data_IF_366643824122
#
_entry.id   IF_366643824122
#
_cell.length_a   1.000
_cell.length_b   1.000
_cell.length_c   1.000
_cell.angle_alpha   90.00
_cell.angle_beta   90.00
_cell.angle_gamma   90.00
#
_symmetry.space_group_name_H-M   'P 1'
#
loop_
_entity.id
_entity.type
_entity.pdbx_description
1 polymer ?
#
# COMPACT_ATOMS: atom_id res chain seq x y z
N UNK A 1 -12.66 -1.55 -11.50
CA UNK A 1 -13.74 -0.54 -10.93
C UNK A 1 -15.29 -1.35 -11.20
N UNK A 2 -16.00 -2.06 -11.95
CA UNK A 2 -17.62 -2.39 -11.87
C UNK A 2 -17.39 -3.26 -10.76
N UNK A 3 -16.57 -3.78 -10.25
CA UNK A 3 -16.72 -5.26 -9.68
C UNK A 3 -16.45 -4.74 -8.09
N UNK A 4 -16.18 -3.59 -7.69
CA UNK A 4 -15.81 -3.48 -6.21
C UNK A 4 -16.86 -2.28 -6.04
N UNK A 5 -17.51 -1.81 -6.72
CA UNK A 5 -19.03 -1.62 -6.22
C UNK A 5 -19.82 -2.58 -5.26
N UNK A 6 -20.62 -3.60 -5.82
CA UNK A 6 -21.69 -4.64 -5.32
C UNK A 6 -20.69 -5.18 -4.27
N UNK A 7 -19.37 -5.28 -4.41
CA UNK A 7 -18.43 -5.89 -2.95
C UNK A 7 -18.57 -4.37 -1.83
N UNK A 8 -18.25 -3.79 -1.79
CA UNK A 8 -18.53 -2.39 -0.88
C UNK A 8 -19.87 -2.24 -0.59
N UNK A 9 -20.72 -2.38 -1.21
CA UNK A 9 -21.96 -2.28 -0.93
C UNK A 9 -22.41 -3.67 -0.04
N UNK A 10 -21.83 -4.48 -0.06
CA UNK A 10 -22.24 -6.35 0.44
C UNK A 10 -21.52 -6.10 2.09
N UNK A 11 -20.00 -5.32 1.93
CA UNK A 11 -19.08 -5.11 2.99
C UNK A 11 -19.84 -4.14 4.28
N UNK A 12 -20.71 -3.17 3.60
CA UNK A 12 -21.44 -2.34 4.40
C UNK A 12 -22.28 -2.66 5.35
N UNK A 13 -23.20 -3.98 4.75
CA UNK A 13 -24.08 -4.32 5.61
C UNK A 13 -23.45 -5.45 6.73
N UNK A 14 -21.86 -5.75 6.85
CA UNK A 14 -21.65 -6.35 7.99
C UNK A 14 -20.60 -5.27 8.48
N UNK A 15 -20.66 -3.84 8.46
CA UNK A 15 -19.53 -3.22 9.31
C UNK A 15 -19.65 -2.88 10.86
N UNK A 16 -20.28 -4.08 11.50
CA UNK A 16 -19.98 -4.32 12.84
C UNK A 16 -18.66 -4.58 12.80
N UNK A 17 -18.25 -5.36 12.05
CA UNK A 17 -16.71 -6.18 12.40
C UNK A 17 -15.58 -5.40 12.40
N UNK A 18 -14.74 -5.09 13.05
CA UNK A 18 -13.36 -4.16 12.74
C UNK A 18 -12.99 -4.89 11.43
N UNK A 19 -12.81 -6.07 11.08
CA UNK A 19 -11.86 -6.09 10.19
C UNK A 19 -12.29 -6.05 8.54
N UNK A 20 -14.30 -5.87 8.76
CA UNK A 20 -14.88 -4.74 7.50
C UNK A 20 -14.53 -3.45 7.48
N UNK A 21 -14.43 -2.91 8.42
CA UNK A 21 -14.27 -1.09 8.79
C UNK A 21 -12.85 -1.11 8.17
N UNK A 22 -12.02 -1.97 8.39
CA UNK A 22 -10.45 -1.92 7.92
C UNK A 22 -10.46 -1.74 6.08
N UNK A 23 -10.76 -2.64 5.65
CA UNK A 23 -11.43 -3.45 4.40
C UNK A 23 -12.01 -2.07 3.59
N UNK A 24 -12.96 -1.69 4.19
CA UNK A 24 -14.16 -0.80 3.49
C UNK A 24 -13.24 0.42 3.48
N UNK A 25 -12.54 1.18 4.42
CA UNK A 25 -11.89 2.44 4.61
C UNK A 25 -10.80 2.19 3.22
N UNK A 26 -9.83 1.14 3.44
CA UNK A 26 -8.69 0.49 2.37
C UNK A 26 -9.51 0.56 1.10
N UNK A 27 -10.53 -0.14 0.88
CA UNK A 27 -11.06 -0.02 -0.71
C UNK A 27 -11.42 1.54 -1.12
N UNK A 28 -11.71 2.02 -0.35
CA UNK A 28 -11.83 3.12 -0.66
C UNK A 28 -10.51 4.02 -1.18
N UNK A 29 -9.24 4.12 0.21
CA UNK A 29 -8.33 4.11 -0.46
C UNK A 29 -7.85 4.11 -1.98
N UNK A 30 -7.80 3.09 -2.28
CA UNK A 30 -7.19 2.09 -3.50
C UNK A 30 -8.49 3.05 -4.52
N UNK A 31 -9.38 2.88 -4.68
CA UNK A 31 -10.05 3.83 -5.96
C UNK A 31 -9.96 4.53 -6.03
N UNK A 32 -9.41 5.32 -4.87
CA UNK A 32 -9.29 7.16 -5.52
C UNK A 32 -7.97 6.54 -5.72
N UNK A 33 -6.79 5.98 -5.03
CA UNK A 33 -5.18 6.16 -5.79
C UNK A 33 -4.99 5.45 -6.96
N UNK A 34 -5.97 4.54 -7.78
CA UNK A 34 -6.24 3.99 -9.04
C UNK A 34 -6.81 4.96 -9.77
N UNK A 35 -7.35 5.94 -9.30
CA UNK A 35 -7.56 7.04 -10.50
C UNK A 35 -6.24 8.41 -10.73
N UNK A 36 -5.62 8.47 -9.54
CA UNK A 36 -4.60 8.78 -9.47
C UNK A 36 -3.40 8.28 -10.66
N UNK A 37 -2.82 7.05 -9.89
CA UNK A 37 -1.70 6.33 -10.16
C UNK A 37 -1.98 5.85 -11.69
N UNK A 38 -2.79 5.81 -12.29
CA UNK A 38 -3.32 4.96 -13.61
C UNK A 38 -4.25 5.73 -14.48
N UNK A 39 -5.39 6.73 -13.91
CA UNK A 39 -5.88 7.20 -15.06
C UNK A 39 -5.69 8.64 -15.29
N UNK A 40 -5.80 9.19 -14.24
CA UNK A 40 -4.59 10.28 -14.35
C UNK A 40 -2.85 10.58 -14.95
N UNK A 41 -2.27 9.61 -14.53
CA UNK A 41 -1.24 9.28 -14.74
C UNK A 41 -0.89 9.09 -16.14
N UNK A 42 -2.31 8.31 -16.56
CA UNK A 42 -2.21 7.43 -18.28
C UNK A 42 -2.29 8.71 -18.70
N UNK A 43 -3.31 9.82 -18.10
CA UNK A 43 -3.50 11.25 -19.06
C UNK A 43 -2.49 11.92 -19.52
N UNK A 44 -1.62 11.92 -18.59
CA UNK A 44 -0.32 12.98 -18.32
C UNK A 44 0.74 12.20 -19.10
N UNK A 45 0.63 11.20 -19.45
CA UNK A 45 1.99 10.30 -20.58
C UNK A 45 0.92 10.16 -21.61
N UNK A 46 -0.20 10.32 -21.97
CA UNK A 46 -0.45 10.96 -23.99
C UNK A 46 -0.49 11.97 -24.57
N UNK A 47 -0.34 12.93 -23.35
CA UNK A 47 -0.41 14.34 -23.77
C UNK A 47 1.29 15.03 -23.40
N UNK A 48 2.01 13.71 -22.96
CA UNK A 48 3.42 14.15 -23.46
C UNK A 48 3.48 15.60 -22.04
N UNK A 49 2.92 15.87 -20.58
CA UNK A 49 2.69 16.79 -19.67
C UNK A 49 4.22 16.50 -18.82
N UNK A 50 4.56 17.85 -19.04
CA UNK A 50 5.87 17.60 -18.09
C UNK A 50 5.08 18.69 -16.92
N UNK A 51 5.78 18.87 -15.63
CA UNK A 51 5.19 20.05 -14.49
C UNK A 51 5.21 21.44 -15.24
N UNK A 52 5.67 21.82 -16.34
CA UNK A 52 5.61 22.87 -16.54
C UNK A 52 4.82 23.26 -17.34
N UNK A 53 3.72 22.21 -17.85
CA UNK A 53 2.82 22.29 -19.09
C UNK A 53 1.54 22.90 -18.04
N UNK A 54 1.53 21.85 -16.87
CA UNK A 54 0.31 21.99 -16.26
C UNK A 54 0.85 21.92 -14.56
N UNK A 55 1.39 23.13 -13.69
CA UNK A 55 2.05 22.73 -12.87
C UNK A 55 1.07 22.30 -11.58
N UNK A 56 0.04 22.92 -11.58
CA UNK A 56 -1.15 22.66 -10.24
C UNK A 56 -2.20 21.34 -10.58
N UNK A 57 -1.77 20.56 -11.89
CA UNK A 57 -2.84 19.50 -12.24
C UNK A 57 -1.69 18.46 -11.93
N UNK A 58 -0.29 18.59 -12.21
CA UNK A 58 1.09 17.16 -11.93
C UNK A 58 1.14 17.51 -10.19
N UNK A 59 0.70 18.69 -9.75
CA UNK A 59 1.18 18.65 -7.90
C UNK A 59 0.16 18.00 -7.30
N UNK A 60 -0.93 18.29 -7.82
CA UNK A 60 -1.91 17.87 -7.09
C UNK A 60 -2.02 16.16 -7.05
N UNK A 61 -2.04 15.65 -8.45
CA UNK A 61 -1.72 14.38 -8.55
C UNK A 61 -0.78 13.65 -7.82
N UNK A 62 0.58 14.63 -7.75
CA UNK A 62 1.14 14.31 -7.25
C UNK A 62 1.77 13.99 -5.50
N UNK A 63 0.87 14.86 -4.73
CA UNK A 63 0.31 14.96 -3.84
C UNK A 63 -0.63 13.63 -3.36
N UNK A 64 -1.16 13.47 -3.90
CA UNK A 64 -2.30 12.81 -4.13
C UNK A 64 -1.82 11.25 -3.81
N UNK A 65 -1.14 11.02 -5.20
CA UNK A 65 -0.41 9.51 -4.99
C UNK A 65 0.22 8.97 -4.03
N UNK A 66 1.22 10.54 -3.66
CA UNK A 66 2.27 10.51 -2.44
C UNK A 66 1.19 9.63 -0.67
N UNK A 67 0.17 11.05 -0.50
CA UNK A 67 -0.75 10.14 0.64
C UNK A 67 -1.72 8.62 0.65
N UNK A 68 -2.30 9.14 -0.75
CA UNK A 68 -2.44 7.31 -1.25
C UNK A 68 -1.64 6.02 -0.98
N UNK A 69 -0.64 6.74 -1.40
CA UNK A 69 0.21 4.79 -0.80
C UNK A 69 0.97 5.05 0.23
N UNK A 70 1.04 6.19 1.20
CA UNK A 70 1.53 5.81 2.43
C UNK A 70 0.08 5.45 3.50
N UNK A 71 -0.73 5.67 2.77
CA UNK A 71 -2.18 5.79 3.82
C UNK A 71 -2.53 4.11 3.14
N UNK A 72 -2.35 3.89 2.13
CA UNK A 72 -2.48 2.35 1.56
C UNK A 72 -1.65 1.21 2.49
N UNK A 73 -0.55 1.63 1.88
CA UNK A 73 0.50 0.79 3.32
C UNK A 73 0.29 0.55 4.31
N UNK A 74 -0.10 1.91 5.50
CA UNK A 74 -0.32 1.56 6.63
C UNK A 74 -1.92 0.46 6.92
N UNK A 75 -2.54 0.82 6.35
CA UNK A 75 -3.85 0.40 6.04
C UNK A 75 -3.91 -1.17 5.86
N UNK A 76 -2.61 -1.32 4.85
CA UNK A 76 -2.96 -3.20 4.44
C UNK A 76 -1.76 -3.39 5.74
N UNK A 77 -0.85 -2.89 6.30
CA UNK A 77 -0.10 -3.46 7.50
C UNK A 77 -0.84 -3.65 8.97
N UNK A 78 -2.42 -3.03 9.10
CA UNK A 78 -3.40 -3.01 9.75
C UNK A 78 -3.75 -3.81 9.54
N UNK A 79 -5.14 -3.73 8.34
CA UNK A 79 -5.42 -5.41 8.22
C UNK A 79 -4.52 -6.97 8.59
N UNK A 80 -2.74 -6.95 7.93
CA UNK A 80 -2.87 -8.11 8.33
C UNK A 80 -2.50 -8.26 10.04
N UNK A 81 -1.92 -7.39 10.32
CA UNK A 81 -2.00 -7.18 12.04
C UNK A 81 -2.63 -7.36 12.67
N UNK A 82 -4.21 -7.53 12.40
CA UNK A 82 -6.09 -7.56 12.90
C UNK A 82 -5.85 -9.17 12.49
N UNK A 83 -5.40 -9.80 11.33
CA UNK A 83 -5.76 -11.03 10.82
C UNK A 83 -4.60 -11.97 11.84
N UNK A 84 -3.88 -11.28 12.07
CA UNK A 84 -2.62 -11.90 13.05
C UNK A 84 -3.10 -12.67 14.59
N UNK A 85 -3.31 -11.21 15.52
CA UNK A 85 -4.62 -10.85 16.45
C UNK A 85 -5.87 -11.80 16.61
N UNK A 86 -6.42 -12.22 15.51
CA UNK A 86 -7.30 -13.19 15.46
C UNK A 86 -7.19 -14.46 15.53
N UNK A 87 -6.05 -14.70 14.68
CA UNK A 87 -5.65 -16.17 14.90
C UNK A 87 -4.74 -16.71 16.32
N UNK A 88 -4.27 -15.28 17.06
CA UNK A 88 -3.84 -15.67 18.33
C UNK A 88 -4.87 -15.07 19.64
N UNK A 89 -6.11 -15.17 19.12
CA UNK A 89 -7.25 -15.09 20.09
C UNK A 89 -7.69 -13.62 20.69
N UNK A 90 -6.73 -12.89 20.70
CA UNK A 90 -6.33 -11.36 20.98
C UNK A 90 -7.60 -10.10 20.05
N UNK A 91 -8.22 -10.72 19.17
CA UNK A 91 -8.78 -9.77 18.28
C UNK A 91 -9.65 -8.68 18.99
N UNK A 92 -10.30 -9.05 20.23
CA UNK A 92 -11.62 -8.18 21.00
C UNK A 92 -10.58 -6.93 21.01
N UNK A 93 -9.43 -7.22 21.71
CA UNK A 93 -8.43 -5.78 22.12
C UNK A 93 -8.44 -4.78 21.19
N UNK A 94 -8.38 -5.62 19.93
CA UNK A 94 -8.11 -4.28 18.51
C UNK A 94 -9.53 -4.20 18.26
N UNK A 95 -10.33 -4.81 18.15
CA UNK A 95 -11.85 -4.32 17.76
C UNK A 95 -12.47 -3.39 17.56
N UNK A 96 -12.04 -3.27 19.81
CA UNK A 96 -11.96 -2.13 20.44
C UNK A 96 -11.68 -0.40 19.86
N UNK A 97 -10.39 -0.79 19.48
CA UNK A 97 -9.55 0.26 18.94
C UNK A 97 -9.36 0.70 17.80
N UNK A 98 -10.31 -0.40 16.43
CA UNK A 98 -10.03 -0.22 15.13
C UNK A 98 -10.53 1.36 14.89
N UNK A 99 -11.16 1.83 15.07
CA UNK A 99 -11.94 3.13 14.70
C UNK A 99 -10.97 4.19 15.00
N UNK A 100 -9.77 4.15 15.86
CA UNK A 100 -8.74 4.80 16.12
C UNK A 100 -7.90 4.72 15.39
N UNK A 101 -7.23 3.53 14.96
CA UNK A 101 -6.50 3.18 14.22
C UNK A 101 -6.89 3.49 12.96
N UNK A 102 -8.44 3.40 12.09
CA UNK A 102 -8.30 3.90 10.98
C UNK A 102 -8.25 5.45 10.91
N UNK A 103 -8.41 6.20 11.86
CA UNK A 103 -8.40 7.59 12.24
C UNK A 103 -7.07 7.79 12.00
N UNK A 104 -6.43 7.25 12.39
CA UNK A 104 -4.33 7.75 12.75
C UNK A 104 -4.00 7.38 11.27
N UNK A 105 -4.32 6.33 10.60
CA UNK A 105 -4.12 6.10 9.06
C UNK A 105 -4.70 6.70 8.24
N UNK A 106 -6.06 7.57 8.22
CA UNK A 106 -6.29 8.58 7.53
C UNK A 106 -5.32 9.96 7.89
N UNK A 107 -4.93 10.47 9.22
CA UNK A 107 -4.14 11.29 9.17
C UNK A 107 -2.80 11.22 8.80
N UNK A 108 -2.44 9.86 8.90
CA UNK A 108 -0.79 9.06 7.99
C UNK A 108 -1.10 9.76 6.81
N UNK A 109 -1.80 9.03 5.93
CA UNK A 109 -2.31 9.60 4.51
C UNK A 109 -2.02 11.16 4.12
N UNK A 110 -2.82 11.83 4.83
CA UNK A 110 -3.07 13.43 4.89
C UNK A 110 -1.66 14.03 5.23
N UNK A 111 -1.06 13.63 5.73
CA UNK A 111 -0.01 14.00 6.67
C UNK A 111 1.15 13.86 5.19
N UNK A 112 1.16 12.91 4.62
CA UNK A 112 1.98 12.66 3.22
C UNK A 112 1.67 13.62 2.14
N UNK A 113 0.87 13.61 2.32
CA UNK A 113 -0.46 14.18 0.96
C UNK A 113 0.02 15.91 1.21
N UNK A 114 0.00 16.38 2.10
CA UNK A 114 -0.18 17.52 1.92
C UNK A 114 1.65 18.26 2.89
N UNK A 115 2.14 17.36 3.88
CA UNK A 115 3.39 18.13 4.80
C UNK A 115 4.42 17.22 3.97
N UNK A 116 4.37 16.47 3.03
CA UNK A 116 6.06 16.29 2.82
C UNK A 116 5.98 16.37 0.91
N UNK A 117 7.29 16.41 0.57
CA UNK A 117 7.35 16.61 -1.20
C UNK A 117 7.10 15.95 -2.27
N UNK A 118 5.91 16.18 -2.78
CA UNK A 118 4.86 15.41 -3.81
C UNK A 118 6.14 14.48 -4.78
N UNK A 119 5.40 13.18 -5.10
CA UNK A 119 6.28 12.83 -6.86
C UNK A 119 5.70 13.86 -7.93
N UNK A 120 7.03 13.62 -9.01
CA UNK A 120 6.46 14.32 -9.93
C UNK A 120 6.45 13.49 -10.74
N UNK A 121 5.66 13.12 -11.88
CA UNK A 121 5.47 12.88 -13.36
C UNK A 121 7.00 13.26 -14.69
N UNK A 122 7.40 11.82 -14.96
CA UNK A 122 8.21 12.17 -16.13
C UNK A 122 7.84 11.55 -16.99
N UNK A 123 7.76 11.70 -18.16
CA UNK A 123 6.75 11.38 -19.28
C UNK A 123 7.88 10.73 -20.18
N UNK A 124 9.48 10.82 -19.92
CA UNK A 124 10.57 10.03 -20.42
C UNK A 124 10.77 8.81 -19.38
N UNK A 125 10.56 8.74 -18.52
CA UNK A 125 11.07 7.38 -18.04
C UNK A 125 9.58 6.64 -17.58
N UNK A 126 8.31 7.20 -18.37
CA UNK A 126 6.93 6.88 -17.88
C UNK A 126 6.60 6.40 -16.30
N UNK A 127 7.28 7.17 -14.99
CA UNK A 127 6.99 6.67 -14.03
C UNK A 127 7.00 7.99 -13.15
N UNK A 128 6.46 8.31 -12.07
CA UNK A 128 6.63 9.03 -10.75
C UNK A 128 8.24 9.52 -9.94
N UNK A 129 8.90 10.02 -10.10
CA UNK A 129 10.19 10.40 -9.12
C UNK A 129 10.13 12.21 -8.38
N UNK A 130 10.69 11.66 -7.34
CA UNK A 130 11.04 12.70 -6.36
C UNK A 130 12.11 13.83 -7.14
N UNK A 131 12.99 13.57 -7.78
CA UNK A 131 13.70 14.44 -8.60
C UNK A 131 12.78 14.78 -9.56
N UNK A 132 13.01 16.02 -9.98
CA UNK A 132 12.38 16.64 -11.38
C UNK A 132 12.86 16.79 -12.22
N UNK A 133 14.48 15.98 -12.57
CA UNK A 133 15.54 15.90 -13.43
C UNK A 133 15.86 16.78 -14.10
N UNK A 134 15.76 18.27 -13.57
CA UNK A 134 15.85 20.10 -13.73
C UNK A 134 17.17 20.23 -13.31
N UNK A 135 18.40 20.75 -14.13
CA UNK A 135 19.67 21.27 -12.93
C UNK A 135 20.73 20.44 -13.12
N UNK A 136 21.55 21.09 -12.48
CA UNK A 136 22.87 19.76 -12.13
C UNK A 136 23.19 19.90 -11.08
N UNK A 137 21.94 19.63 -9.75
CA UNK A 137 22.01 19.64 -8.72
C UNK A 137 21.97 17.74 -8.58
N UNK A 138 22.66 17.95 -7.59
CA UNK A 138 22.61 15.88 -7.18
C UNK A 138 21.27 15.55 -6.78
N UNK A 139 20.52 14.50 -7.29
CA UNK A 139 19.77 14.29 -7.05
C UNK A 139 19.28 13.36 -5.62
N UNK A 140 20.56 13.37 -4.56
CA UNK A 140 20.40 12.85 -2.96
C UNK A 140 19.40 13.90 -2.96
N UNK A 141 19.64 15.26 -3.28
CA UNK A 141 18.95 16.37 -2.71
C UNK A 141 17.25 16.43 -2.62
N UNK A 142 16.60 15.43 -3.36
CA UNK A 142 14.90 15.20 -3.91
C UNK A 142 14.56 14.26 -2.96
N UNK A 143 15.29 13.74 -2.40
CA UNK A 143 15.06 11.95 -1.58
C UNK A 143 14.35 12.66 -0.61
N UNK A 144 12.90 12.31 -0.59
CA UNK A 144 11.86 12.26 0.23
C UNK A 144 12.07 11.53 1.44
N UNK A 145 12.87 11.72 2.38
CA UNK A 145 13.08 10.88 3.25
C UNK A 145 12.10 10.36 4.81
N UNK A 146 11.26 11.06 4.85
CA UNK A 146 10.03 10.38 5.32
C UNK A 146 9.02 9.63 4.33
N UNK A 147 8.98 9.05 3.43
CA UNK A 147 8.36 8.08 2.29
C UNK A 147 9.46 7.29 2.81
N UNK A 148 11.16 7.25 2.29
CA UNK A 148 12.15 6.48 2.73
C UNK A 148 11.60 5.43 3.78
N UNK A 149 12.07 5.94 4.59
CA UNK A 149 11.19 5.46 5.90
C UNK A 149 9.99 4.71 5.91
N UNK A 150 8.53 5.63 5.84
CA UNK A 150 7.62 4.43 5.63
C UNK A 150 7.77 3.04 4.59
N UNK A 151 8.33 3.32 3.39
CA UNK A 151 8.87 2.11 2.25
C UNK A 151 9.72 0.84 3.33
N UNK A 152 10.66 1.12 3.90
CA UNK A 152 11.33 0.74 4.80
C UNK A 152 10.88 0.29 6.05
N UNK A 153 9.84 0.50 6.79
CA UNK A 153 8.61 0.25 7.49
C UNK A 153 7.85 -0.56 7.06
N UNK A 154 7.55 -0.85 6.07
CA UNK A 154 6.42 -1.61 4.96
C UNK A 154 7.52 -2.83 4.43
N UNK A 155 8.84 -3.21 4.66
CA UNK A 155 9.49 -4.22 4.16
C UNK A 155 9.53 -4.50 5.42
N UNK A 156 9.97 -4.15 6.52
CA UNK A 156 10.54 -5.17 7.67
C UNK A 156 9.58 -5.70 8.60
N UNK A 157 8.51 -4.63 8.24
CA UNK A 157 7.13 -5.21 9.08
C UNK A 157 6.60 -6.74 8.30
N UNK A 158 6.47 -6.64 6.67
CA UNK A 158 6.03 -7.34 6.18
C UNK A 158 6.73 -8.48 5.84
N UNK A 159 8.42 -8.51 6.30
CA UNK A 159 9.51 -9.79 6.37
C UNK A 159 9.16 -10.20 7.72
N UNK A 160 9.06 -9.55 9.10
CA UNK A 160 8.73 -9.80 10.35
C UNK A 160 6.62 -10.65 10.11
N UNK A 161 5.73 -10.40 9.63
CA UNK A 161 4.73 -11.25 9.76
C UNK A 161 5.17 -12.01 8.87
N UNK A 162 5.70 -12.59 7.45
CA UNK A 162 6.19 -13.92 6.76
C UNK A 162 6.98 -14.81 7.63
N UNK A 163 8.06 -14.28 8.45
CA UNK A 163 8.21 -14.92 9.34
C UNK A 163 7.24 -15.64 10.14
N UNK A 164 6.47 -14.87 10.81
CA UNK A 164 5.55 -15.14 11.52
C UNK A 164 5.02 -16.40 11.31
N UNK A 165 4.66 -16.75 10.15
CA UNK A 165 3.29 -16.81 9.09
C UNK A 165 4.57 -18.54 8.78
N UNK A 166 5.38 -18.63 8.61
CA UNK A 166 5.92 -19.50 8.06
C UNK A 166 5.81 -20.47 9.82
N UNK A 167 6.45 -20.10 10.79
CA UNK A 167 6.72 -20.59 12.20
C UNK A 167 5.01 -20.87 12.56
N UNK A 168 4.11 -20.42 12.24
CA UNK A 168 2.74 -21.03 12.36
C UNK A 168 2.50 -21.71 11.61
N UNK A 169 2.39 -21.90 10.54
CA UNK A 169 2.81 -23.23 9.55
C UNK A 169 3.20 -24.32 10.08
N UNK A 170 4.16 -24.47 10.18
CA UNK A 170 5.10 -25.23 10.77
C UNK A 170 4.96 -25.86 12.16
N UNK A 171 4.53 -24.98 12.78
CA UNK A 171 3.86 -25.37 13.91
C UNK A 171 2.65 -26.10 14.12
N UNK A 172 2.17 -26.22 12.88
CA UNK A 172 0.52 -26.83 12.29
C UNK A 172 1.17 -28.13 11.92
N UNK A 173 1.89 -28.00 10.82
CA UNK A 173 2.08 -29.98 10.36
C UNK A 173 2.73 -30.73 11.82
N UNK A 174 3.14 -29.95 12.77
CA UNK A 174 3.67 -30.92 14.00
C UNK A 174 2.47 -31.27 14.97
N UNK A 175 1.39 -30.63 14.80
CA UNK A 175 -0.10 -30.52 15.72
C UNK A 175 -0.78 -31.57 15.53
N UNK A 176 -1.13 -32.78 15.98
CA UNK A 176 -2.22 -33.42 15.63
C UNK A 176 -3.44 -33.56 16.29
N UNK A 177 -3.80 -32.49 16.00
CA UNK A 177 -5.19 -31.52 16.79
C UNK A 177 -6.46 -31.93 16.18
N UNK A 178 -7.26 -32.19 16.81
CA UNK A 178 -8.90 -31.94 16.39
C UNK A 178 -9.27 -31.83 15.33
N UNK A 179 -10.44 -32.67 14.30
CA UNK A 179 -10.73 -31.78 12.84
C UNK A 179 -11.26 -30.56 12.82
N UNK A 180 -12.70 -30.39 13.98
CA UNK A 180 -13.25 -29.40 13.64
C UNK A 180 -12.60 -28.09 14.03
N UNK A 181 -11.31 -27.50 15.25
CA UNK A 181 -10.70 -26.83 15.39
C UNK A 181 -9.64 -26.54 14.19
N UNK A 182 -9.09 -27.86 12.91
CA UNK A 182 -8.45 -27.42 12.00
C UNK A 182 -9.21 -26.63 11.00
N UNK A 183 -10.12 -27.14 10.65
CA UNK A 183 -10.77 -26.66 9.66
C UNK A 183 -10.96 -24.81 10.18
N UNK A 184 -11.32 -24.62 10.96
CA UNK A 184 -12.04 -23.28 11.56
C UNK A 184 -10.45 -22.58 11.61
N UNK A 185 -9.36 -22.94 11.76
CA UNK A 185 -7.75 -22.67 11.72
C UNK A 185 -7.36 -22.04 10.26
N UNK A 186 -7.71 -23.38 9.47
CA UNK A 186 -7.35 -23.57 7.97
C UNK A 186 -8.26 -22.23 7.72
N UNK A 187 -9.37 -22.01 7.89
CA UNK A 187 -10.10 -20.81 6.61
C UNK A 187 -9.56 -19.17 7.38
N UNK A 188 -9.07 -18.85 8.74
CA UNK A 188 -8.85 -17.96 9.19
C UNK A 188 -6.71 -18.07 8.42
N UNK A 189 -5.95 -18.81 8.21
CA UNK A 189 -5.01 -19.20 7.69
C UNK A 189 -4.60 -18.57 6.06
N UNK A 190 -5.69 -19.28 5.09
CA UNK A 190 -6.10 -18.82 3.98
C UNK A 190 -6.24 -17.60 3.84
N UNK A 191 -7.24 -17.07 4.67
CA UNK A 191 -7.38 -15.80 4.49
C UNK A 191 -6.26 -14.49 5.13
N UNK A 192 -5.31 -14.92 5.73
CA UNK A 192 -4.17 -14.55 6.48
C UNK A 192 -3.34 -14.45 5.03
N UNK A 193 -3.02 -15.76 4.11
CA UNK A 193 -1.86 -15.99 2.99
C UNK A 193 -2.78 -14.94 2.48
N UNK A 194 -3.98 -15.25 1.85
CA UNK A 194 -4.29 -14.01 0.92
C UNK A 194 -3.52 -12.43 1.28
N UNK A 195 -4.28 -11.64 2.20
CA UNK A 195 -3.67 -10.60 2.85
C UNK A 195 -2.23 -10.33 2.82
N UNK A 196 -1.73 -11.06 2.90
CA UNK A 196 0.11 -11.57 2.86
C UNK A 196 0.45 -11.40 1.48
N UNK A 197 0.26 -12.42 0.99
CA UNK A 197 0.13 -12.32 -0.79
C UNK A 197 -0.02 -10.56 -1.13
N UNK A 198 -1.32 -10.07 -0.82
CA UNK A 198 -1.81 -8.69 -1.10
C UNK A 198 0.02 -7.85 -1.19
N UNK A 199 0.23 -7.75 0.29
CA UNK A 199 1.67 -6.81 0.64
C UNK A 199 2.71 -7.45 -0.13
N UNK A 200 2.98 -8.43 -0.88
CA UNK A 200 3.90 -8.83 -1.89
C UNK A 200 4.41 -7.69 -2.69
N UNK A 201 3.51 -7.45 -3.04
CA UNK A 201 3.26 -5.96 -4.61
C UNK A 201 3.90 -5.17 -3.95
N UNK A 202 3.25 -4.60 -2.70
CA UNK A 202 3.71 -3.26 -1.42
C UNK A 202 5.32 -3.40 -1.38
N UNK A 203 6.01 -4.36 -1.17
CA UNK A 203 7.17 -4.94 -0.41
C UNK A 203 8.33 -4.81 -1.86
N UNK A 204 7.50 -4.99 -3.22
CA UNK A 204 8.02 -5.02 -4.52
C UNK A 204 8.64 -3.26 -4.70
N UNK A 205 7.28 -3.60 -4.99
CA UNK A 205 6.89 -1.32 -5.00
C UNK A 205 7.96 -0.59 -4.06
N UNK A 206 8.15 -0.80 -2.89
CA UNK A 206 8.64 -0.52 -1.67
C UNK A 206 10.53 -0.23 -1.97
N UNK A 207 10.64 -1.55 -2.19
CA UNK A 207 12.39 -1.93 -2.40
C UNK A 207 12.97 -1.19 -3.49
N UNK A 208 11.70 -1.27 -5.02
CA UNK A 208 12.69 -0.58 -5.95
C UNK A 208 12.56 1.27 -5.74
N UNK A 209 11.10 1.53 -5.30
CA UNK A 209 11.40 2.96 -4.71
C UNK A 209 12.80 3.34 -4.33
N UNK A 210 13.18 2.42 -2.83
CA UNK A 210 14.49 2.71 -2.02
C UNK A 210 15.17 2.59 -3.33
N UNK A 211 15.29 1.21 -4.18
CA UNK A 211 16.55 1.32 -4.82
C UNK A 211 17.05 2.91 -6.06
N UNK A 212 15.83 3.17 -6.83
CA UNK A 212 16.04 4.07 -7.50
C UNK A 212 16.42 5.48 -6.67
N UNK A 213 15.98 5.69 -5.61
CA UNK A 213 16.92 7.04 -4.70
C UNK A 213 18.80 7.10 -4.52
N UNK A 214 18.87 6.18 -4.51
CA UNK A 214 20.01 5.71 -4.47
C UNK A 214 20.95 4.94 -5.25
N UNK A 215 21.04 3.93 -6.06
CA UNK A 215 21.49 3.56 -7.28
C UNK A 215 20.61 3.93 -9.21
N UNK A 216 21.90 3.83 -9.42
CA UNK A 216 21.32 4.52 -11.16
C UNK A 216 20.46 2.79 -11.25
N UNK A 217 18.93 3.20 -12.29
CA UNK A 217 17.78 2.32 -12.13
C UNK A 217 17.98 2.17 -14.03
N UNK A 218 18.13 0.93 -14.28
CA UNK A 218 17.33 1.12 -15.39
C UNK A 218 16.51 0.89 -15.88
N UNK A 219 16.03 1.30 -17.03
CA UNK A 219 14.44 1.89 -17.52
C UNK A 219 13.64 1.17 -17.05
N UNK A 220 13.54 0.12 -17.44
CA UNK A 220 12.62 -1.57 -17.64
C UNK A 220 12.25 -1.78 -16.13
N UNK A 221 13.69 -1.88 -14.73
CA UNK A 221 13.29 -1.61 -13.44
C UNK A 221 12.21 -0.58 -13.04
N UNK A 222 12.79 0.68 -13.69
CA UNK A 222 11.54 1.56 -13.41
C UNK A 222 10.02 1.67 -13.54
N UNK A 223 9.90 0.87 -14.92
CA UNK A 223 8.78 0.64 -14.85
C UNK A 223 7.46 -0.57 -14.44
N UNK A 224 9.17 -1.34 -13.87
CA UNK A 224 8.16 -2.74 -13.21
C UNK A 224 7.92 -2.17 -12.02
N UNK A 225 8.67 -1.10 -11.62
CA UNK A 225 7.92 -0.60 -10.19
C UNK A 225 6.53 0.28 -9.75
N UNK A 226 6.61 1.08 -11.32
CA UNK A 226 5.45 2.01 -11.45
C UNK A 226 3.95 0.72 -11.60
N UNK A 227 4.28 -0.07 -12.52
CA UNK A 227 3.24 -0.89 -12.37
C UNK A 227 3.13 -2.14 -11.52
N UNK A 228 3.72 -2.43 -10.30
CA UNK A 228 4.08 -2.72 -9.13
C UNK A 228 2.90 -1.86 -8.10
N UNK A 229 3.10 -0.85 -8.41
CA UNK A 229 2.58 0.31 -7.39
C UNK A 229 1.01 0.27 -7.71
N UNK A 230 1.12 0.07 -9.68
CA UNK A 230 -0.53 0.28 -9.94
C UNK A 230 -1.14 -1.09 -9.22
N UNK A 231 -0.78 -2.23 -9.76
CA UNK A 231 -1.13 -3.71 -9.47
C UNK A 231 -1.33 -3.53 -7.71
N UNK A 232 -0.55 -2.94 -6.62
CA UNK A 232 -0.36 -3.05 -5.09
C UNK A 232 -2.05 -2.56 -5.03
N UNK A 233 -2.33 -1.59 -5.70
CA UNK A 233 -4.40 -0.89 -5.45
C UNK A 233 -5.00 -1.24 -6.21
N UNK A 234 -4.76 -2.36 -6.93
CA UNK A 234 -5.77 -2.68 -8.26
C UNK A 234 -5.89 -4.27 -7.19
N UNK A 235 -5.64 -4.97 -6.48
CA UNK A 235 -5.70 -6.10 -5.41
C UNK A 235 -7.49 -6.60 -4.71
#
# INVERSE_FOLDING_TARGET
>A
QILYLPCTIALCKERSHACYRIMLWLAVVDTIAIVVNSIAFGYILIEDLVFCSQPWFIWVVGCAGMGLWCGECIGCLLLVTFRLFEMLNIGARFEARTNMLIVFATCYLFYFGLFTPPVLSNARHMAMFFDPFIGHLPTEIYVNWPHTFNNLLVVLTSATLYAILCAIVLKEQCSGKDERAKISRKCKLQIFIQASLICVFNVAASLEYIYMNFFPTPQILIQLGHISWQIAHGE
#
